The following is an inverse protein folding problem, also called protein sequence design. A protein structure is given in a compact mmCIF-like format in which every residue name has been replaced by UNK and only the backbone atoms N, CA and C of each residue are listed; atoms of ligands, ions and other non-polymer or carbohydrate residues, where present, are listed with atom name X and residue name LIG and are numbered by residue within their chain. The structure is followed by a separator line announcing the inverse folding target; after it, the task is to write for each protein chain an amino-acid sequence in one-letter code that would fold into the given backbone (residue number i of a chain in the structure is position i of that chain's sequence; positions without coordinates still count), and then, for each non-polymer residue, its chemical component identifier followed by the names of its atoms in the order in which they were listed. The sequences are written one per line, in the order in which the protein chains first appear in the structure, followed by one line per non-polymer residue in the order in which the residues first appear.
data_IF_499075906567
#
_entry.id   IF_499075906567
#
_cell.length_a   1.000
_cell.length_b   1.000
_cell.length_c   1.000
_cell.angle_alpha   90.00
_cell.angle_beta   90.00
_cell.angle_gamma   90.00
#
_symmetry.space_group_name_H-M   'P 1'
#
loop_
_entity.id
_entity.type
_entity.pdbx_description
1 polymer ?
#
# COMPACT_ATOMS: atom_id res chain seq x y z
N UNK A 1 -8.00 -1.09 5.40
CA UNK A 1 -7.46 -0.13 4.44
C UNK A 1 -8.12 -0.73 3.22
N UNK A 2 -9.34 0.04 2.90
CA UNK A 2 -10.47 0.09 1.96
C UNK A 2 -10.15 -0.42 0.68
N UNK A 3 -9.03 0.40 -0.07
CA UNK A 3 -8.72 0.17 -1.19
C UNK A 3 -7.51 -0.86 -0.97
N UNK A 4 -6.11 -1.27 -0.17
CA UNK A 4 -5.42 -1.56 -0.37
C UNK A 4 -5.94 -3.19 0.06
N UNK A 5 -6.87 -3.21 0.78
CA UNK A 5 -8.19 -4.49 1.53
C UNK A 5 -8.45 -5.26 0.07
N UNK A 6 -9.43 -4.31 -0.94
CA UNK A 6 -9.44 -4.93 -1.84
C UNK A 6 -8.42 -5.20 -3.18
N UNK A 7 -7.18 -4.08 -3.08
CA UNK A 7 -6.73 -4.79 -4.25
C UNK A 7 -5.44 -6.20 -3.88
N UNK A 8 -5.58 -6.15 -2.25
CA UNK A 8 -5.03 -7.61 -1.37
C UNK A 8 -5.92 -8.67 -1.61
N UNK A 9 -7.45 -8.66 -2.19
CA UNK A 9 -8.25 -9.68 -1.92
C UNK A 9 -8.29 -10.61 -3.62
N UNK A 10 -7.38 -9.89 -4.35
CA UNK A 10 -6.57 -11.53 -5.53
C UNK A 10 -5.81 -12.05 -4.61
N UNK A 11 -6.10 -13.00 -4.68
CA UNK A 11 -4.75 -13.75 -4.70
C UNK A 11 -3.62 -14.20 -5.48
N UNK A 12 -3.62 -13.25 -6.55
CA UNK A 12 -2.31 -13.16 -7.87
C UNK A 12 -1.42 -12.12 -6.22
N UNK A 13 -2.37 -11.25 -5.98
CA UNK A 13 -0.88 -10.10 -5.06
C UNK A 13 -0.88 -10.48 -3.81
N UNK A 14 -0.87 -11.62 -3.28
CA UNK A 14 -0.34 -11.74 -2.39
C UNK A 14 1.27 -11.10 -1.69
N UNK A 15 2.43 -10.70 -2.37
CA UNK A 15 3.17 -10.10 -2.22
C UNK A 15 2.87 -8.52 -1.19
N UNK A 16 2.00 -8.11 -2.15
CA UNK A 16 1.45 -6.88 -1.95
C UNK A 16 0.17 -6.80 -0.46
N UNK A 17 -0.29 -7.93 -0.01
CA UNK A 17 -1.00 -8.43 0.84
C UNK A 17 0.25 -8.23 1.87
N UNK A 18 1.37 -8.77 1.87
CA UNK A 18 2.31 -9.06 2.77
C UNK A 18 2.89 -7.63 3.20
N UNK A 19 2.90 -6.79 2.09
CA UNK A 19 3.20 -5.09 2.52
C UNK A 19 1.87 -4.80 3.16
N UNK A 20 1.18 -4.69 3.07
CA UNK A 20 0.16 -4.21 3.56
C UNK A 20 0.17 -4.84 5.28
N UNK A 21 0.11 -6.37 5.48
CA UNK A 21 0.63 -6.60 6.64
C UNK A 21 1.76 -5.97 7.53
N UNK A 22 2.80 -5.78 6.70
CA UNK A 22 3.99 -5.22 6.80
C UNK A 22 4.04 -3.29 7.37
N UNK A 23 3.10 -3.16 7.08
CA UNK A 23 2.51 -1.87 7.22
C UNK A 23 2.54 -1.67 8.26
N UNK A 24 0.90 -2.17 8.59
CA UNK A 24 0.35 -2.24 9.81
C UNK A 24 0.98 -2.64 11.27
N UNK A 25 2.07 -3.39 11.22
CA UNK A 25 2.55 -3.87 12.39
C UNK A 25 3.98 -2.86 12.51
N UNK A 26 4.09 -1.68 11.45
CA UNK A 26 5.64 -0.90 11.80
C UNK A 26 4.98 -0.13 12.73
N UNK A 27 6.12 -0.13 14.25
CA UNK A 27 5.86 0.93 14.88
C UNK A 27 6.77 2.12 15.06
N UNK A 28 8.05 1.49 14.61
CA UNK A 28 9.19 2.84 14.63
C UNK A 28 8.78 4.07 13.16
N UNK A 29 9.18 5.10 13.28
CA UNK A 29 8.94 5.80 12.21
C UNK A 29 9.78 5.13 10.88
N UNK A 30 10.73 5.01 11.41
CA UNK A 30 11.81 4.08 10.60
C UNK A 30 10.85 2.69 9.63
N UNK A 31 10.61 2.22 10.31
CA UNK A 31 10.05 0.70 9.88
C UNK A 31 8.74 1.22 8.94
N UNK A 32 7.84 2.03 9.64
CA UNK A 32 7.27 2.93 8.51
C UNK A 32 7.29 3.31 7.29
N UNK A 33 8.31 4.03 7.40
CA UNK A 33 9.24 4.28 6.09
C UNK A 33 9.28 3.35 4.95
N UNK A 34 9.95 2.58 5.75
CA UNK A 34 10.45 0.95 4.76
C UNK A 34 9.24 0.13 4.27
N UNK A 35 8.41 0.02 5.19
CA UNK A 35 7.19 -0.49 4.95
C UNK A 35 6.35 0.19 3.61
N UNK A 36 6.17 1.43 3.62
CA UNK A 36 5.53 2.04 2.99
C UNK A 36 6.31 2.46 1.76
N UNK A 37 8.22 2.33 1.49
CA UNK A 37 8.25 2.35 0.08
C UNK A 37 8.45 0.67 -0.11
N UNK A 38 8.53 -0.22 0.63
CA UNK A 38 8.35 -1.55 0.05
C UNK A 38 6.54 -1.72 -0.51
N UNK A 39 5.73 -0.89 -0.15
CA UNK A 39 3.83 -1.41 -0.41
C UNK A 39 3.88 -0.36 -1.82
N UNK A 40 4.58 0.72 -2.11
CA UNK A 40 4.66 1.93 -3.19
C UNK A 40 5.36 1.17 -4.21
N UNK A 41 6.46 0.53 -4.00
CA UNK A 41 7.02 -0.28 -5.82
C UNK A 41 6.48 -1.72 -5.70
N UNK A 42 5.20 -2.17 -4.94
CA UNK A 42 4.54 -2.84 -5.65
C UNK A 42 2.98 -2.33 -5.92
N UNK A 43 2.64 -1.05 -5.98
CA UNK A 43 1.43 -0.48 -6.31
C UNK A 43 2.02 0.14 -7.59
N UNK A 44 3.17 0.67 -7.60
CA UNK A 44 3.78 0.95 -8.86
C UNK A 44 3.73 -0.30 -10.09
N UNK A 45 4.41 -1.28 -9.65
CA UNK A 45 4.38 -2.38 -10.83
C UNK A 45 2.93 -2.90 -10.95
N UNK A 46 2.00 -2.51 -9.60
CA UNK A 46 0.32 -3.24 -10.46
C UNK A 46 -0.04 -1.93 -11.10
N UNK A 47 0.37 -1.04 -10.96
CA UNK A 47 -0.47 0.13 -11.82
C UNK A 47 0.23 0.19 -13.07
N UNK A 48 1.83 0.22 -13.47
CA UNK A 48 2.20 -0.55 -14.83
C UNK A 48 1.96 -1.64 -15.70
N UNK A 49 1.77 -2.86 -14.86
CA UNK A 49 1.32 -3.72 -16.07
C UNK A 49 -0.42 -3.45 -16.02
N UNK A 50 -0.64 -2.34 -15.54
CA UNK A 50 -2.79 -2.21 -15.55
C UNK A 50 -3.58 -3.07 -15.36
N UNK A 51 -2.92 -3.54 -14.22
CA UNK A 51 -3.77 -4.36 -13.32
C UNK A 51 -4.83 -3.72 -12.30
N UNK A 52 -4.76 -2.34 -11.80
CA UNK A 52 -4.79 -1.44 -11.11
C UNK A 52 -5.18 -0.10 -12.06
N UNK A 53 -6.51 0.52 -11.51
CA UNK A 53 -6.15 2.15 -12.76
C UNK A 53 -5.25 3.22 -11.51
N UNK A 54 -5.19 4.21 -12.10
CA UNK A 54 -4.32 5.12 -11.63
C UNK A 54 -4.97 5.36 -10.47
N UNK A 55 -6.27 5.84 -10.73
CA UNK A 55 -7.42 6.13 -9.47
C UNK A 55 -7.15 5.41 -8.19
N UNK A 56 -6.93 4.09 -8.57
CA UNK A 56 -6.62 3.13 -7.29
C UNK A 56 -5.33 3.54 -7.12
N UNK A 57 -4.35 3.20 -7.70
CA UNK A 57 -2.99 3.81 -7.70
C UNK A 57 -2.89 5.24 -6.44
N UNK A 58 -3.47 5.76 -6.66
CA UNK A 58 -3.56 7.13 -5.95
C UNK A 58 -4.48 7.00 -4.63
N UNK A 59 -5.31 6.51 -5.15
CA UNK A 59 -6.30 6.18 -3.93
C UNK A 59 -5.53 5.37 -2.47
N UNK A 60 -4.32 4.32 -3.11
CA UNK A 60 -4.35 3.36 -2.12
C UNK A 60 -2.81 4.02 -1.53
N UNK A 61 -1.69 4.66 -2.76
CA UNK A 61 -1.03 5.65 -2.56
C UNK A 61 -1.52 6.53 -0.98
N UNK A 62 -2.70 7.62 -0.83
CA UNK A 62 -3.18 8.46 0.05
C UNK A 62 -3.39 7.67 1.40
N UNK A 63 -4.11 6.27 1.44
CA UNK A 63 -4.70 5.49 2.29
C UNK A 63 -3.21 5.29 2.97
N UNK A 64 -2.70 4.55 2.28
CA UNK A 64 -1.12 4.50 3.05
C UNK A 64 0.00 4.96 3.53
N UNK A 65 -0.31 6.59 3.56
CA UNK A 65 0.11 7.33 3.96
C UNK A 65 -0.72 7.84 5.31
N UNK A 66 -2.21 7.89 5.21
CA UNK A 66 -2.61 8.73 5.70
C UNK A 66 -3.25 7.62 7.56
N UNK A 67 -2.78 6.25 7.26
CA UNK A 67 -2.48 5.13 8.53
C UNK A 67 -1.47 5.53 8.98
N UNK A 68 -0.27 6.03 8.70
CA UNK A 68 0.79 5.66 9.03
C UNK A 68 0.59 7.37 9.77
N UNK A 69 0.22 8.01 9.42
CA UNK A 69 0.90 9.57 9.87
C UNK A 69 -0.20 10.77 9.91
N UNK A 70 -1.43 10.33 9.56
CA UNK A 70 -2.72 11.17 9.75
C UNK A 70 -3.03 11.90 8.19
N UNK A 71 -4.31 12.26 8.07
CA UNK A 71 -4.12 13.19 7.02
C UNK A 71 -3.92 14.02 7.35
N UNK A 72 -3.09 14.49 7.80
CA UNK A 72 -1.93 15.96 7.43
C UNK A 72 -0.54 15.77 7.32
N UNK A 73 -0.18 14.70 6.87
CA UNK A 73 1.13 14.46 6.69
C UNK A 73 1.82 14.19 5.50
#
# INVERSE_FOLDING_TARGET
MPICDAIAADPIHFLFKAKVEQLTRASTYQDQHLALYGLQGHLDGLAEAKVITWEQWRDAQEESRTILWGADA
#
